data_IF_470175770989
#
_entry.id   IF_470175770989
#
_cell.length_a   1.000
_cell.length_b   1.000
_cell.length_c   1.000
_cell.angle_alpha   90.00
_cell.angle_beta   90.00
_cell.angle_gamma   90.00
#
_symmetry.space_group_name_H-M   'P 1'
#
loop_
_entity.id
_entity.type
_entity.pdbx_description
1 polymer ?
#
# COMPACT_ATOMS: atom_id res chain seq x y z
N UNK A 1 -19.78 25.58 0.78
CA UNK A 1 -19.96 24.62 1.94
C UNK A 1 -18.81 23.76 2.18
N UNK A 2 -18.76 24.80 3.41
CA UNK A 2 -17.60 24.05 4.19
C UNK A 2 -17.31 22.96 5.01
N UNK A 3 -16.75 21.83 5.11
CA UNK A 3 -17.00 20.43 5.69
C UNK A 3 -15.72 20.50 6.79
N UNK A 4 -16.06 20.59 8.18
CA UNK A 4 -15.07 20.87 9.08
C UNK A 4 -14.97 18.92 9.06
N UNK A 5 -13.16 18.83 9.59
CA UNK A 5 -12.34 17.64 9.43
C UNK A 5 -11.44 18.42 11.04
N UNK A 6 -11.34 16.99 11.55
CA UNK A 6 -10.43 17.11 12.30
C UNK A 6 -9.07 16.56 12.24
N UNK A 7 -9.29 15.86 11.03
CA UNK A 7 -7.62 15.42 10.34
C UNK A 7 -7.99 15.68 8.79
N UNK A 8 -7.05 16.17 8.30
CA UNK A 8 -6.74 16.03 6.66
C UNK A 8 -5.79 15.15 6.11
N UNK A 9 -5.76 13.73 5.77
CA UNK A 9 -4.67 13.57 5.42
C UNK A 9 -4.24 13.43 3.53
N UNK A 10 -3.15 13.63 3.59
CA UNK A 10 -2.33 13.90 2.00
C UNK A 10 -1.62 12.30 1.69
N UNK A 11 -2.24 12.08 1.02
CA UNK A 11 -1.78 10.62 0.17
C UNK A 11 -2.56 9.24 1.03
N UNK A 12 -3.34 8.44 0.46
CA UNK A 12 -3.62 6.98 0.59
C UNK A 12 -3.03 5.99 0.71
N UNK A 13 -1.15 6.42 0.88
CA UNK A 13 -0.31 5.05 1.04
C UNK A 13 -0.38 4.59 2.47
N UNK A 14 -0.06 3.54 2.65
CA UNK A 14 0.16 2.95 4.21
C UNK A 14 0.32 3.52 5.08
N UNK A 15 1.40 4.68 4.88
CA UNK A 15 1.18 5.30 6.53
C UNK A 15 0.03 6.76 6.40
N UNK A 16 -0.63 7.06 5.22
CA UNK A 16 -1.56 7.91 5.96
C UNK A 16 -2.49 7.27 5.85
N UNK A 17 -2.74 5.97 5.77
CA UNK A 17 -3.93 5.21 5.92
C UNK A 17 -4.25 4.65 7.63
N UNK A 18 -2.63 4.33 7.54
CA UNK A 18 -2.29 3.91 9.21
C UNK A 18 -3.05 4.98 10.17
N UNK A 19 -2.24 6.29 9.95
CA UNK A 19 -2.70 7.51 10.81
C UNK A 19 -4.17 7.76 10.90
N UNK A 20 -4.60 7.84 9.63
CA UNK A 20 -5.99 7.65 9.70
C UNK A 20 -7.18 7.17 10.12
N UNK A 21 -6.71 5.47 10.11
CA UNK A 21 -7.79 4.95 10.76
C UNK A 21 -7.54 5.16 12.57
N UNK A 22 -6.25 5.50 12.56
CA UNK A 22 -5.85 5.21 14.45
C UNK A 22 -6.67 6.23 14.74
N UNK A 23 -7.16 7.67 13.92
CA UNK A 23 -7.44 8.60 14.42
C UNK A 23 -9.15 8.93 14.27
N UNK A 24 -9.54 7.98 12.98
CA UNK A 24 -11.13 7.65 13.12
C UNK A 24 -11.46 6.80 14.22
N UNK A 25 -10.48 5.70 14.38
CA UNK A 25 -11.09 5.14 15.48
C UNK A 25 -10.93 5.65 16.76
N UNK A 26 -10.46 6.92 17.19
CA UNK A 26 -10.58 7.74 18.10
C UNK A 26 -12.20 8.67 18.10
N UNK A 27 -12.64 8.65 17.10
CA UNK A 27 -14.10 8.94 16.89
C UNK A 27 -13.62 10.80 15.96
N UNK A 28 -12.56 10.47 15.19
CA UNK A 28 -12.25 12.03 14.69
C UNK A 28 -13.06 11.68 13.57
N UNK A 29 -13.09 13.25 12.60
CA UNK A 29 -13.13 13.15 11.42
C UNK A 29 -12.42 13.26 10.36
N UNK A 30 -12.28 12.03 9.82
CA UNK A 30 -11.02 12.30 9.08
C UNK A 30 -11.16 12.54 7.56
N UNK A 31 -10.76 12.93 6.99
CA UNK A 31 -10.42 12.85 5.24
C UNK A 31 -9.41 11.94 4.66
N UNK A 32 -9.27 11.52 3.37
CA UNK A 32 -7.95 11.32 2.95
C UNK A 32 -8.50 11.50 1.55
N UNK A 33 -6.88 11.92 0.94
CA UNK A 33 -7.10 12.38 -0.49
C UNK A 33 -5.89 11.96 -1.21
N UNK A 34 -6.17 11.55 -2.52
CA UNK A 34 -4.58 11.38 -2.77
C UNK A 34 -5.14 11.27 -4.43
N UNK A 35 -4.12 11.49 -5.17
CA UNK A 35 -3.88 11.93 -6.40
C UNK A 35 -3.73 10.71 -7.47
N UNK A 36 -3.33 9.49 -7.00
CA UNK A 36 -3.13 8.44 -7.31
C UNK A 36 -3.88 7.43 -6.79
N UNK A 37 -4.09 6.40 -7.09
CA UNK A 37 -5.12 4.86 -6.93
C UNK A 37 -4.64 4.42 -5.08
N UNK A 38 -5.45 4.64 -4.61
CA UNK A 38 -5.62 4.12 -3.12
C UNK A 38 -4.48 2.62 -3.09
N UNK A 39 -4.11 3.28 -1.89
CA UNK A 39 -3.14 2.01 -1.40
C UNK A 39 -1.19 2.57 -1.63
N UNK A 40 -1.45 3.57 -2.60
CA UNK A 40 -0.14 3.74 -2.87
C UNK A 40 0.94 2.85 -3.30
N UNK A 41 2.14 3.49 -2.91
CA UNK A 41 3.68 2.76 -3.61
C UNK A 41 3.70 1.39 -3.23
N UNK A 42 3.79 1.42 -2.02
CA UNK A 42 3.98 0.21 -1.27
C UNK A 42 3.06 -1.07 -1.64
N UNK A 43 1.67 -0.98 -1.69
CA UNK A 43 0.32 -1.88 -2.68
C UNK A 43 0.90 -2.09 -3.57
N UNK A 44 0.76 -0.87 -4.26
CA UNK A 44 0.36 -1.06 -5.86
C UNK A 44 1.99 -1.07 -6.86
N UNK A 45 2.90 -0.55 -6.37
CA UNK A 45 4.26 -0.55 -7.06
C UNK A 45 5.71 -0.50 -6.84
N UNK A 46 5.36 -1.22 -5.08
CA UNK A 46 6.36 -1.94 -4.40
C UNK A 46 6.41 -2.74 -4.13
N UNK A 47 5.70 -2.80 -2.64
CA UNK A 47 6.17 -4.20 -1.65
C UNK A 47 5.21 -5.30 -2.09
N UNK A 48 4.21 -5.09 -2.43
CA UNK A 48 3.03 -6.26 -3.01
C UNK A 48 3.88 -6.94 -4.08
N UNK A 49 3.82 -5.68 -5.10
CA UNK A 49 3.83 -6.85 -6.75
C UNK A 49 5.60 -7.21 -6.44
N UNK A 50 6.80 -6.49 -5.95
CA UNK A 50 8.09 -6.90 -5.86
C UNK A 50 8.03 -8.60 -4.71
N UNK A 51 6.98 -9.06 -3.64
CA UNK A 51 7.11 -10.19 -3.44
C UNK A 51 6.53 -11.34 -4.37
N UNK A 52 5.65 -10.65 -5.53
CA UNK A 52 4.93 -11.87 -6.14
C UNK A 52 6.19 -11.53 -7.05
N UNK A 53 6.92 -11.29 -7.69
CA UNK A 53 7.85 -11.41 -8.83
C UNK A 53 9.11 -12.13 -7.93
N UNK A 54 9.41 -11.97 -6.99
CA UNK A 54 10.84 -12.59 -6.35
C UNK A 54 10.39 -14.18 -5.75
N UNK A 55 9.11 -14.16 -5.36
CA UNK A 55 8.50 -15.66 -5.56
C UNK A 55 8.64 -16.32 -6.67
N UNK A 56 8.00 -15.81 -8.23
CA UNK A 56 8.59 -16.21 -9.41
C UNK A 56 9.83 -16.55 -9.70
N UNK A 57 10.82 -16.08 -9.41
CA UNK A 57 12.42 -15.88 -9.68
C UNK A 57 12.83 -17.08 -8.31
N UNK A 58 12.03 -17.13 -7.47
CA UNK A 58 12.65 -18.39 -6.79
C UNK A 58 11.71 -19.98 -6.97
N UNK A 59 11.02 -19.92 -7.36
CA UNK A 59 10.33 -20.61 -8.18
C UNK A 59 11.27 -21.46 -9.36
N UNK A 60 11.33 -20.22 -10.17
CA UNK A 60 12.55 -21.17 -11.25
C UNK A 60 13.78 -20.86 -11.15
N UNK A 61 14.38 -20.41 -10.32
CA UNK A 61 15.69 -20.72 -9.66
C UNK A 61 15.89 -22.23 -8.54
N UNK A 62 14.43 -22.82 -8.11
CA UNK A 62 14.52 -23.91 -7.65
C UNK A 62 14.32 -24.80 -8.63
N UNK A 63 13.72 -24.59 -9.67
CA UNK A 63 13.04 -25.34 -10.68
C UNK A 63 14.81 -26.98 -11.25
N UNK A 64 14.22 -27.90 -10.98
CA UNK A 64 15.53 -29.16 -11.21
C UNK A 64 15.80 -29.14 -12.73
N UNK A 65 14.87 -28.16 -13.72
CA UNK A 65 15.40 -28.33 -15.36
C UNK A 65 16.40 -26.83 -15.30
N UNK A 66 16.60 -26.19 -14.65
CA UNK A 66 17.87 -24.95 -14.40
C UNK A 66 19.53 -25.98 -13.97
N UNK A 67 19.51 -27.29 -13.34
CA UNK A 67 20.33 -27.87 -13.46
C UNK A 67 20.97 -28.72 -14.56
N UNK A 68 19.97 -28.77 -16.29
CA UNK A 68 20.87 -28.96 -17.28
C UNK A 68 21.17 -28.25 -18.13
N UNK A 69 21.50 -26.98 -17.99
CA UNK A 69 22.31 -25.66 -18.81
C UNK A 69 23.15 -25.34 -17.96
#
# INVERSE_FOLDING_TARGET
MTARFDLIVIGAGMAGIAAANKCAAQGWRVAIVDALPYGGTCALRGCDPKKILRRGAEIIDASPTRSRL
#
